data_IF_095694671583
#
_entry.id   IF_095694671583
#
_cell.length_a   1.000
_cell.length_b   1.000
_cell.length_c   1.000
_cell.angle_alpha   90.00
_cell.angle_beta   90.00
_cell.angle_gamma   90.00
#
_symmetry.space_group_name_H-M   'P 1'
#
loop_
_entity.id
_entity.type
_entity.pdbx_description
1 polymer ?
#
# COMPACT_ATOMS: atom_id res chain seq x y z
N UNK A 1 -31.81 -42.83 3.73
CA UNK A 1 -31.77 -41.23 3.08
C UNK A 1 -30.48 -41.02 2.62
N UNK A 2 -30.20 -40.89 1.81
CA UNK A 2 -29.03 -41.37 0.86
C UNK A 2 -27.78 -40.29 0.92
N UNK A 3 -26.68 -40.31 1.81
CA UNK A 3 -25.54 -39.50 1.81
C UNK A 3 -25.36 -38.87 0.79
N UNK A 4 -24.97 -39.19 -0.52
CA UNK A 4 -24.74 -38.74 -1.44
C UNK A 4 -25.70 -37.81 -2.18
N UNK A 5 -26.81 -37.76 -1.94
CA UNK A 5 -27.79 -36.76 -2.02
C UNK A 5 -27.77 -35.28 -1.87
N UNK A 6 -27.19 -35.61 -0.33
CA UNK A 6 -26.94 -34.79 0.59
C UNK A 6 -26.13 -33.81 0.30
N UNK A 7 -24.61 -34.45 0.24
CA UNK A 7 -23.64 -34.07 -0.17
C UNK A 7 -23.66 -33.16 -1.72
N UNK A 8 -24.21 -33.47 -2.56
CA UNK A 8 -24.56 -32.76 -3.48
C UNK A 8 -25.34 -31.77 -3.42
N UNK A 9 -26.36 -31.72 -2.57
CA UNK A 9 -27.23 -30.62 -2.22
C UNK A 9 -26.45 -29.30 -1.02
N UNK A 10 -25.17 -30.05 -0.43
CA UNK A 10 -24.45 -29.37 0.25
C UNK A 10 -23.33 -28.48 -0.81
N UNK A 11 -23.18 -29.13 -1.90
CA UNK A 11 -22.40 -28.67 -2.79
C UNK A 11 -23.02 -27.38 -3.28
N UNK A 12 -23.97 -27.62 -3.61
CA UNK A 12 -24.93 -26.90 -4.92
C UNK A 12 -25.20 -25.66 -4.05
N UNK A 13 -25.67 -25.55 -2.45
CA UNK A 13 -25.91 -24.05 -1.78
C UNK A 13 -24.54 -23.81 -1.06
N UNK A 14 -23.18 -23.99 -1.47
CA UNK A 14 -22.24 -23.87 -0.97
C UNK A 14 -21.67 -22.26 -2.12
N UNK A 15 -21.93 -21.22 -1.41
CA UNK A 15 -21.54 -20.02 -1.92
C UNK A 15 -20.25 -19.44 -1.91
N UNK A 16 -19.68 -20.46 -1.15
CA UNK A 16 -17.54 -20.02 -0.79
C UNK A 16 -17.05 -19.81 -2.20
N UNK A 17 -17.33 -20.13 -3.52
CA UNK A 17 -16.80 -19.86 -4.48
C UNK A 17 -17.47 -18.81 -5.05
N UNK A 18 -18.42 -18.16 -4.77
CA UNK A 18 -19.27 -16.66 -5.45
C UNK A 18 -18.70 -15.93 -4.38
N UNK A 19 -18.25 -16.29 -3.09
CA UNK A 19 -17.48 -15.18 -2.03
C UNK A 19 -16.02 -15.03 -2.40
N UNK A 20 -15.70 -15.72 -3.30
CA UNK A 20 -13.77 -16.35 -3.61
C UNK A 20 -13.50 -15.12 -4.88
N UNK A 21 -14.56 -14.93 -5.47
CA UNK A 21 -14.74 -14.08 -6.95
C UNK A 21 -15.15 -12.72 -6.42
N UNK A 22 -15.94 -12.07 -5.94
CA UNK A 22 -16.07 -11.21 -5.27
C UNK A 22 -14.82 -10.01 -4.14
N UNK A 23 -14.36 -11.54 -3.49
CA UNK A 23 -13.29 -10.89 -2.81
C UNK A 23 -12.14 -11.14 -3.50
N UNK A 24 -11.60 -11.43 -4.81
CA UNK A 24 -10.77 -11.52 -5.82
C UNK A 24 -10.61 -10.17 -6.54
N UNK A 25 -11.73 -9.67 -6.75
CA UNK A 25 -11.89 -8.32 -7.59
C UNK A 25 -11.59 -7.06 -6.42
N UNK A 26 -12.23 -7.13 -5.16
CA UNK A 26 -11.82 -6.29 -4.21
C UNK A 26 -10.36 -6.44 -3.70
N UNK A 27 -9.78 -7.52 -3.70
CA UNK A 27 -8.26 -7.68 -3.54
C UNK A 27 -7.48 -6.71 -4.75
N UNK A 28 -7.89 -7.14 -5.65
CA UNK A 28 -7.03 -6.66 -7.06
C UNK A 28 -7.43 -5.16 -7.13
N UNK A 29 -8.59 -4.79 -7.04
CA UNK A 29 -8.60 -3.01 -6.93
C UNK A 29 -8.10 -2.50 -5.31
N UNK A 30 -8.02 -2.97 -4.49
CA UNK A 30 -6.87 -2.64 -3.58
C UNK A 30 -5.15 -2.82 -3.64
N UNK A 31 -5.14 -3.89 -3.98
CA UNK A 31 -3.61 -4.13 -4.94
C UNK A 31 -3.20 -3.13 -5.94
N UNK A 32 -3.98 -2.72 -6.73
CA UNK A 32 -4.04 -1.68 -8.00
C UNK A 32 -3.77 -0.31 -6.99
N UNK A 33 -4.59 0.32 -5.69
CA UNK A 33 -5.14 1.31 -5.31
C UNK A 33 -3.62 1.36 -4.26
N UNK A 34 -2.92 0.35 -3.65
CA UNK A 34 -2.12 0.46 -3.07
C UNK A 34 -0.60 0.48 -3.69
N UNK A 35 -0.52 0.00 -5.62
CA UNK A 35 0.48 -0.17 -6.74
C UNK A 35 0.57 1.63 -7.11
N UNK A 36 -0.53 2.64 -6.56
CA UNK A 36 -0.78 3.68 -6.96
C UNK A 36 0.06 4.74 -5.98
N UNK A 37 -0.68 4.39 -4.45
CA UNK A 37 0.06 5.43 -3.87
C UNK A 37 1.47 5.01 -3.35
N UNK A 38 2.17 3.81 -3.17
CA UNK A 38 3.08 3.15 -3.36
C UNK A 38 4.16 2.92 -4.24
N UNK A 39 3.74 3.08 -5.05
CA UNK A 39 4.61 2.33 -6.69
C UNK A 39 6.27 4.40 -6.71
N UNK A 40 6.87 3.80 -7.25
CA UNK A 40 7.93 4.71 -7.58
C UNK A 40 7.71 6.32 -7.70
N UNK A 41 6.48 6.39 -8.55
CA UNK A 41 6.21 7.52 -8.86
C UNK A 41 4.72 7.89 -8.29
N UNK A 42 4.49 7.05 -6.97
CA UNK A 42 3.40 7.21 -5.83
C UNK A 42 3.42 8.77 -5.67
N UNK A 43 2.13 9.36 -5.50
CA UNK A 43 2.10 10.69 -4.47
C UNK A 43 2.69 10.64 -3.24
N UNK A 44 2.55 9.02 -2.76
CA UNK A 44 3.08 9.13 -1.49
C UNK A 44 4.34 9.40 -1.37
N UNK A 45 5.23 8.55 -1.95
CA UNK A 45 6.77 8.23 -1.72
C UNK A 45 7.58 9.56 -2.43
N UNK A 46 6.61 9.49 -3.23
CA UNK A 46 7.47 11.31 -3.95
C UNK A 46 7.18 12.55 -3.24
N UNK A 47 6.05 12.74 -1.58
CA UNK A 47 6.14 13.36 -1.21
C UNK A 47 6.94 12.99 0.27
N UNK A 48 6.81 12.09 0.37
CA UNK A 48 7.94 11.49 1.41
C UNK A 48 9.47 11.99 1.28
N UNK A 49 9.76 11.73 0.14
CA UNK A 49 11.23 11.68 -0.34
C UNK A 49 11.53 13.55 -0.41
N UNK A 50 10.58 14.21 -0.50
CA UNK A 50 10.72 15.46 -1.00
C UNK A 50 10.61 16.17 0.15
N UNK A 51 9.88 15.81 1.40
CA UNK A 51 10.55 15.74 3.01
C UNK A 51 11.55 15.53 3.53
N UNK A 52 11.86 14.29 3.28
CA UNK A 52 13.36 13.77 3.76
C UNK A 52 14.98 15.16 3.08
N UNK A 53 14.25 15.05 1.94
CA UNK A 53 15.17 16.13 1.26
C UNK A 53 15.45 17.28 1.34
N UNK A 54 14.11 17.90 1.86
CA UNK A 54 13.95 19.62 3.13
C UNK A 54 14.97 19.12 4.08
N UNK A 55 14.49 18.28 4.90
CA UNK A 55 14.71 18.28 6.66
C UNK A 55 16.79 17.64 6.19
N UNK A 56 17.00 17.45 5.33
CA UNK A 56 18.36 17.28 4.96
C UNK A 56 19.08 18.64 4.21
N UNK A 57 18.70 19.44 3.71
CA UNK A 57 18.80 20.40 3.64
C UNK A 57 18.85 21.82 4.58
N UNK A 58 17.61 21.60 5.51
CA UNK A 58 17.57 22.81 6.51
C UNK A 58 19.17 21.76 8.03
N UNK A 59 19.34 20.80 7.74
CA UNK A 59 20.43 20.41 8.67
C UNK A 59 21.90 20.98 8.34
N UNK A 60 21.93 20.74 6.94
CA UNK A 60 23.26 20.88 5.82
C UNK A 60 23.13 22.94 6.13
N UNK A 61 22.09 23.31 5.81
CA UNK A 61 22.08 24.93 5.94
C UNK A 61 22.96 25.44 7.48
N UNK A 62 22.03 25.00 8.48
CA UNK A 62 22.50 25.05 9.64
C UNK A 62 23.54 24.68 10.30
N UNK A 63 24.31 23.44 9.34
CA UNK A 63 25.54 23.36 9.84
C UNK A 63 26.77 24.04 9.26
N UNK A 64 26.09 25.18 7.66
CA UNK A 64 27.44 25.69 6.92
C UNK A 64 27.18 26.81 8.10
N UNK A 65 26.11 27.53 8.48
CA UNK A 65 25.67 28.58 9.49
C UNK A 65 26.56 29.16 10.25
N UNK A 66 26.79 28.02 10.91
CA UNK A 66 27.13 27.61 12.29
C UNK A 66 28.79 28.10 11.60
N UNK A 67 29.63 27.22 10.88
CA UNK A 67 30.84 27.35 10.03
C UNK A 67 31.37 28.37 10.18
N UNK A 68 30.31 29.32 9.19
CA UNK A 68 30.49 30.76 8.60
C UNK A 68 30.61 31.67 9.71
N UNK A 69 30.11 31.35 11.01
CA UNK A 69 29.71 32.37 12.07
C UNK A 69 30.97 32.02 12.82
N UNK A 70 31.59 31.07 12.70
CA UNK A 70 32.80 30.48 13.75
C UNK A 70 34.34 30.78 13.01
N UNK A 71 34.11 31.41 12.00
CA UNK A 71 34.83 31.56 10.54
C UNK A 71 34.97 33.41 10.71
N UNK A 72 34.69 34.29 11.61
CA UNK A 72 34.43 35.52 11.59
C UNK A 72 35.22 35.79 12.98
#
# INVERSE_FOLDING_TARGET
MNSFTRQLKAFLHDESGVTAIEYGILAAAMAAAVGVIFGSDGAFVTALRDKFTAIAADITSSGTDIKKDASN
#
